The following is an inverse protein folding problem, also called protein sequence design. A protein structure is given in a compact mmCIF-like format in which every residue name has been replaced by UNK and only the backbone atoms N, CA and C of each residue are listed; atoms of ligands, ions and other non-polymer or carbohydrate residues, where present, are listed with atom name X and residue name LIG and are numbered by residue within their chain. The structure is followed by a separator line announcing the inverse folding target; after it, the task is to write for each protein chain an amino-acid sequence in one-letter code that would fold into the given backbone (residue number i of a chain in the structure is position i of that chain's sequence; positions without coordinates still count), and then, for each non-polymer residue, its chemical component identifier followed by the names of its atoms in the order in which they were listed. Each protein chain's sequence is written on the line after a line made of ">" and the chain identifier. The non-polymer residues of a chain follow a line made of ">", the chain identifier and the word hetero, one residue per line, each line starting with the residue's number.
data_IF_169775659685
#
_entry.id   IF_169775659685
#
_cell.length_a   1.000
_cell.length_b   1.000
_cell.length_c   1.000
_cell.angle_alpha   90.00
_cell.angle_beta   90.00
_cell.angle_gamma   90.00
#
_symmetry.space_group_name_H-M   'P 1'
#
loop_
_entity.id
_entity.type
_entity.pdbx_description
1 polymer ?
#
# COMPACT_ATOMS: atom_id res chain seq x y z
N UNK A 1 7.34 22.67 42.92
CA UNK A 1 7.92 23.17 41.00
C UNK A 1 9.57 24.07 41.75
N UNK A 2 9.73 24.34 42.77
CA UNK A 2 11.12 25.26 43.03
C UNK A 2 12.45 24.00 43.27
N UNK A 3 12.32 23.33 43.37
CA UNK A 3 13.46 22.09 43.28
C UNK A 3 13.68 20.93 41.84
N UNK A 4 13.28 21.37 40.74
CA UNK A 4 13.26 20.88 39.24
C UNK A 4 14.19 22.25 38.54
N UNK A 5 15.36 22.13 38.52
CA UNK A 5 16.14 22.88 37.41
C UNK A 5 15.40 22.12 36.29
N UNK A 6 15.74 23.46 35.31
CA UNK A 6 15.23 23.15 33.93
C UNK A 6 16.70 22.60 33.49
N UNK A 7 16.18 21.73 32.17
CA UNK A 7 16.74 20.93 31.51
C UNK A 7 17.57 22.17 30.49
N UNK A 8 19.13 21.44 29.71
CA UNK A 8 19.86 22.08 28.80
C UNK A 8 18.89 22.13 27.38
N UNK A 9 18.69 23.03 26.71
CA UNK A 9 17.59 22.78 25.57
C UNK A 9 18.48 23.26 24.08
N UNK A 10 19.71 24.40 24.52
CA UNK A 10 20.12 25.67 23.54
C UNK A 10 21.70 24.70 22.71
N UNK A 11 21.96 23.25 23.16
CA UNK A 11 23.28 22.80 22.69
C UNK A 11 22.98 21.64 21.68
N UNK A 12 24.02 21.69 20.64
CA UNK A 12 24.04 20.28 19.66
C UNK A 12 25.07 19.80 20.26
N UNK A 13 24.70 18.41 20.86
CA UNK A 13 25.07 17.38 21.33
C UNK A 13 26.05 16.79 19.93
N UNK A 14 27.35 16.18 20.34
CA UNK A 14 27.55 15.34 19.47
C UNK A 14 27.35 14.20 19.37
N UNK A 15 26.98 13.41 18.05
CA UNK A 15 25.87 12.74 17.97
C UNK A 15 26.57 11.41 18.28
N UNK A 16 25.89 9.91 18.38
CA UNK A 16 26.85 8.93 19.07
C UNK A 16 26.59 8.31 17.58
N UNK A 17 27.67 7.91 17.14
CA UNK A 17 28.01 7.29 15.49
C UNK A 17 27.94 5.87 15.94
N UNK A 18 26.67 5.75 14.95
CA UNK A 18 26.63 4.05 14.61
C UNK A 18 28.60 3.60 13.87
N UNK A 19 28.60 2.53 14.48
CA UNK A 19 29.98 1.85 13.98
C UNK A 19 30.11 1.96 12.24
N UNK A 20 28.95 2.16 11.69
CA UNK A 20 29.50 2.46 9.85
C UNK A 20 30.00 3.72 9.42
N UNK A 21 30.46 4.51 10.62
CA UNK A 21 31.06 6.06 10.45
C UNK A 21 32.73 5.91 9.70
N UNK A 22 33.27 4.89 9.83
CA UNK A 22 34.50 4.50 9.70
C UNK A 22 34.84 5.23 8.21
N UNK A 23 33.79 5.53 7.19
CA UNK A 23 34.22 5.77 5.93
C UNK A 23 34.59 7.08 6.20
N UNK A 24 34.88 8.07 6.99
CA UNK A 24 35.24 9.48 6.64
C UNK A 24 36.35 9.74 7.50
N UNK A 25 36.80 8.51 8.47
CA UNK A 25 38.58 8.72 8.77
C UNK A 25 39.57 9.46 7.94
N UNK A 26 39.31 9.43 7.07
CA UNK A 26 40.15 10.18 5.38
C UNK A 26 39.99 11.88 5.52
N UNK A 27 38.62 12.14 6.29
CA UNK A 27 38.18 13.30 5.85
C UNK A 27 38.85 14.46 6.78
N UNK A 28 39.86 15.31 5.94
CA UNK A 28 40.53 16.75 6.95
C UNK A 28 39.90 17.15 7.52
N UNK A 29 39.06 17.33 6.89
CA UNK A 29 37.30 18.54 7.86
C UNK A 29 36.25 18.00 7.96
N UNK A 30 35.32 17.24 8.61
CA UNK A 30 34.71 16.67 8.89
C UNK A 30 33.43 17.81 8.69
N UNK A 31 32.29 16.97 7.74
CA UNK A 31 31.19 18.33 7.98
C UNK A 31 29.69 17.21 8.47
N UNK A 32 28.68 17.63 9.42
CA UNK A 32 28.19 17.29 9.82
C UNK A 32 27.66 16.16 11.00
N UNK A 33 28.65 16.59 12.03
CA UNK A 33 29.26 15.77 13.05
C UNK A 33 28.15 15.95 14.29
N UNK A 34 27.33 16.92 14.20
CA UNK A 34 25.95 17.59 14.77
C UNK A 34 24.64 16.94 14.25
N UNK A 35 24.94 16.18 12.84
CA UNK A 35 23.82 15.27 12.57
C UNK A 35 23.45 13.91 13.09
N UNK A 36 22.41 13.58 13.30
CA UNK A 36 22.17 12.22 13.65
C UNK A 36 22.29 11.06 12.35
N UNK A 37 23.29 10.60 12.42
CA UNK A 37 23.13 9.36 11.41
C UNK A 37 21.87 8.32 10.68
N UNK A 38 21.79 8.14 9.67
CA UNK A 38 20.78 7.13 9.30
C UNK A 38 21.26 5.57 9.82
N UNK A 39 19.48 5.01 10.25
CA UNK A 39 20.21 3.90 11.09
C UNK A 39 19.53 2.94 9.57
N UNK A 40 20.77 1.98 9.46
CA UNK A 40 20.61 1.03 7.90
C UNK A 40 20.62 -0.51 8.97
N UNK A 41 19.74 -1.84 8.73
CA UNK A 41 19.79 -2.64 9.16
C UNK A 41 20.54 -3.54 8.39
N UNK A 42 20.86 -4.80 8.37
CA UNK A 42 21.24 -5.78 7.00
C UNK A 42 20.32 -6.76 6.97
N UNK A 43 18.98 -6.30 7.40
CA UNK A 43 17.78 -6.83 7.01
C UNK A 43 17.06 -6.19 6.13
N UNK A 44 17.50 -4.42 5.71
CA UNK A 44 17.04 -3.73 5.13
C UNK A 44 16.99 -4.23 3.47
N UNK A 45 18.42 -4.71 2.94
CA UNK A 45 18.68 -5.17 1.91
C UNK A 45 18.32 -6.32 1.81
N UNK A 46 17.69 -7.68 2.56
CA UNK A 46 16.88 -8.50 2.41
C UNK A 46 15.38 -8.24 2.17
N UNK A 47 15.07 -7.32 2.76
CA UNK A 47 13.97 -7.23 2.47
C UNK A 47 13.55 -6.21 0.76
N UNK A 48 14.64 -5.43 0.70
CA UNK A 48 14.83 -4.92 -0.88
C UNK A 48 14.52 -6.39 -1.85
N UNK A 49 15.12 -6.71 -1.78
CA UNK A 49 15.82 -7.96 -2.66
C UNK A 49 14.29 -9.06 -2.20
N UNK A 50 12.95 -9.30 -1.15
CA UNK A 50 12.34 -10.32 -1.21
C UNK A 50 11.14 -9.45 -1.65
N UNK A 51 10.93 -8.23 -1.54
CA UNK A 51 9.78 -7.62 -2.47
C UNK A 51 9.67 -7.31 -4.00
N UNK A 52 11.07 -7.11 -4.18
CA UNK A 52 11.23 -6.70 -5.91
C UNK A 52 10.51 -8.26 -6.19
N UNK A 53 10.89 -9.23 -5.72
CA UNK A 53 10.94 -10.83 -6.63
C UNK A 53 9.28 -10.92 -6.04
N UNK A 54 8.79 -10.56 -4.98
CA UNK A 54 7.18 -10.41 -4.53
C UNK A 54 6.17 -9.44 -4.86
N UNK A 55 6.15 -9.02 -5.63
CA UNK A 55 5.38 -7.62 -5.88
C UNK A 55 4.32 -7.47 -4.84
N UNK A 56 3.52 -9.16 -5.34
CA UNK A 56 2.44 -9.17 -4.99
C UNK A 56 1.92 -9.34 -3.03
N UNK A 57 2.94 -9.32 -2.54
CA UNK A 57 2.95 -9.89 -0.85
C UNK A 57 2.80 -8.56 -0.82
N UNK A 58 3.15 -7.01 -1.32
CA UNK A 58 2.77 -5.99 -0.95
C UNK A 58 1.18 -5.67 -1.03
N UNK A 59 0.33 -6.05 -1.99
CA UNK A 59 -1.11 -6.12 -1.73
C UNK A 59 -1.79 -6.86 -0.67
N UNK A 60 -0.83 -7.62 0.36
CA UNK A 60 -1.51 -8.03 1.56
C UNK A 60 -1.76 -6.77 2.52
N UNK A 61 -3.10 -6.80 3.26
CA UNK A 61 -2.55 -5.51 3.77
C UNK A 61 -2.04 -6.21 5.35
N UNK A 62 -1.23 -5.40 5.49
CA UNK A 62 0.03 -5.56 6.92
C UNK A 62 -0.93 -4.43 8.18
N UNK A 63 -0.75 -5.26 9.29
CA UNK A 63 -0.86 -4.16 10.48
C UNK A 63 0.06 -3.51 10.90
N UNK A 64 0.87 -2.25 11.23
CA UNK A 64 2.14 -1.69 11.82
C UNK A 64 1.91 -1.23 13.40
N UNK A 65 0.38 -0.91 13.46
CA UNK A 65 0.21 -0.43 14.86
C UNK A 65 0.44 -1.80 16.37
N UNK A 66 1.43 -1.31 16.70
CA UNK A 66 1.86 -2.46 17.80
C UNK A 66 1.41 -2.27 19.06
N UNK A 67 0.75 -3.21 19.61
CA UNK A 67 0.05 -3.51 20.78
C UNK A 67 0.87 -2.94 21.90
N UNK A 68 1.69 -3.96 22.67
CA UNK A 68 2.85 -3.62 23.71
C UNK A 68 4.39 -3.75 23.42
N UNK A 69 4.36 -3.38 21.93
CA UNK A 69 6.20 -3.04 21.72
C UNK A 69 7.07 -4.33 21.99
N UNK A 70 6.80 -5.19 22.72
CA UNK A 70 7.02 -6.71 22.96
C UNK A 70 7.24 -7.68 22.29
N UNK A 71 6.90 -7.49 21.47
CA UNK A 71 6.15 -8.37 20.15
C UNK A 71 7.80 -9.52 20.22
N UNK A 72 8.45 -8.59 19.75
CA UNK A 72 10.28 -8.98 19.65
C UNK A 72 10.72 -10.21 20.88
N UNK A 73 10.24 -10.56 21.86
CA UNK A 73 10.31 -11.09 22.57
C UNK A 73 9.73 -12.73 22.57
N UNK A 74 8.57 -12.73 21.87
CA UNK A 74 8.10 -13.77 22.30
C UNK A 74 8.09 -14.46 20.78
N UNK A 75 9.21 -13.78 19.89
CA UNK A 75 9.29 -14.69 18.56
C UNK A 75 10.73 -15.42 18.59
N UNK A 76 10.80 -16.94 17.63
CA UNK A 76 11.84 -17.87 17.90
C UNK A 76 12.28 -18.42 16.63
N UNK A 77 13.38 -17.66 16.22
CA UNK A 77 13.35 -17.49 14.51
C UNK A 77 13.85 -19.25 14.39
N UNK A 78 14.53 -20.09 15.56
CA UNK A 78 14.90 -21.24 15.33
C UNK A 78 13.91 -22.57 14.52
N UNK A 79 12.57 -22.26 15.35
CA UNK A 79 11.61 -22.74 14.58
C UNK A 79 10.96 -23.06 13.28
N UNK A 80 11.04 -22.10 12.53
CA UNK A 80 10.41 -21.95 11.41
C UNK A 80 10.04 -20.55 11.00
N UNK A 81 9.41 -20.24 9.95
CA UNK A 81 8.55 -18.67 9.37
C UNK A 81 7.65 -18.73 10.35
N UNK A 82 6.71 -19.62 10.68
CA UNK A 82 5.48 -19.32 11.05
C UNK A 82 5.69 -19.25 12.76
N UNK A 83 5.28 -17.76 13.03
CA UNK A 83 5.61 -17.23 14.66
C UNK A 83 4.26 -17.04 15.53
N UNK A 84 3.65 -17.80 17.01
CA UNK A 84 2.75 -17.55 17.16
C UNK A 84 2.60 -16.05 17.14
N UNK A 85 1.02 -15.14 17.12
CA UNK A 85 0.57 -14.15 17.15
C UNK A 85 1.36 -13.40 16.09
N UNK A 86 2.11 -13.67 15.54
CA UNK A 86 2.52 -12.69 14.09
C UNK A 86 2.19 -13.32 12.92
N UNK A 87 1.33 -12.61 12.16
CA UNK A 87 1.44 -13.21 10.54
C UNK A 87 2.48 -13.11 9.80
N UNK A 88 1.95 -14.50 8.87
CA UNK A 88 2.66 -15.03 7.71
C UNK A 88 3.05 -13.97 7.10
N UNK A 89 4.03 -13.10 7.01
CA UNK A 89 4.39 -11.82 6.10
C UNK A 89 5.88 -11.79 5.33
N UNK A 90 6.34 -11.28 4.47
CA UNK A 90 7.82 -11.16 4.30
C UNK A 90 8.77 -10.92 5.22
N UNK A 91 8.48 -10.20 6.10
CA UNK A 91 9.51 -9.87 7.15
C UNK A 91 10.01 -11.32 8.24
N UNK A 92 8.71 -12.19 8.35
CA UNK A 92 9.23 -13.80 9.07
C UNK A 92 10.39 -14.80 8.07
N UNK A 93 10.04 -14.12 6.39
CA UNK A 93 11.52 -14.98 5.47
C UNK A 93 12.56 -14.05 5.91
N UNK A 94 12.45 -13.05 5.88
CA UNK A 94 13.91 -11.95 6.15
C UNK A 94 14.61 -12.26 7.90
N UNK A 95 13.28 -12.61 8.67
CA UNK A 95 14.31 -12.73 10.04
C UNK A 95 14.54 -14.47 10.20
N UNK A 96 13.47 -15.36 9.69
CA UNK A 96 14.22 -16.61 9.10
C UNK A 96 15.39 -16.49 8.37
N UNK A 97 15.77 -16.20 7.47
CA UNK A 97 16.68 -15.92 6.70
C UNK A 97 18.53 -15.29 6.91
N UNK A 98 17.88 -14.49 7.78
CA UNK A 98 19.16 -13.81 9.06
C UNK A 98 19.66 -14.58 9.93
N UNK A 99 18.50 -14.91 10.62
CA UNK A 99 18.74 -16.34 11.67
C UNK A 99 19.67 -17.66 11.25
N UNK A 100 19.35 -17.68 9.94
CA UNK A 100 20.04 -19.49 9.46
C UNK A 100 21.75 -18.39 8.67
N UNK A 101 21.62 -17.79 8.45
CA UNK A 101 22.73 -16.61 8.41
C UNK A 101 23.62 -16.62 9.35
N UNK A 102 23.55 -16.38 10.64
CA UNK A 102 24.17 -16.36 11.49
C UNK A 102 24.51 -17.75 12.38
N UNK A 103 23.42 -18.19 12.57
CA UNK A 103 23.71 -19.48 13.38
C UNK A 103 23.85 -20.92 12.63
N UNK A 104 23.61 -21.27 11.28
CA UNK A 104 23.94 -22.21 10.54
C UNK A 104 24.89 -22.22 9.28
N UNK A 105 25.40 -20.52 9.57
CA UNK A 105 26.59 -20.16 8.10
C UNK A 105 26.30 -20.90 7.46
N UNK A 106 24.80 -20.61 6.38
CA UNK A 106 24.66 -20.85 5.32
C UNK A 106 24.65 -19.70 4.23
N UNK A 107 24.66 -19.56 3.07
CA UNK A 107 25.22 -18.68 2.19
C UNK A 107 23.63 -17.77 2.23
N UNK A 108 23.84 -16.69 1.88
CA UNK A 108 22.68 -15.83 1.72
C UNK A 108 21.85 -16.19 0.52
N UNK A 109 22.26 -16.72 -0.23
CA UNK A 109 21.10 -17.08 -1.24
C UNK A 109 20.63 -18.67 -0.96
N UNK A 110 21.71 -19.67 -0.25
CA UNK A 110 20.84 -20.69 0.14
C UNK A 110 19.59 -20.24 1.17
N UNK A 111 20.01 -19.95 2.58
CA UNK A 111 19.31 -19.13 3.75
C UNK A 111 17.97 -18.43 3.17
N UNK A 112 18.13 -17.71 2.07
CA UNK A 112 17.36 -17.26 1.04
C UNK A 112 15.89 -18.26 0.36
N UNK A 113 17.01 -19.33 0.00
CA UNK A 113 15.91 -20.57 -0.52
C UNK A 113 15.10 -21.33 -0.03
N UNK A 114 15.79 -21.52 1.60
CA UNK A 114 15.34 -22.29 2.43
C UNK A 114 14.00 -22.05 3.04
N UNK A 115 14.39 -20.49 3.65
CA UNK A 115 13.26 -19.92 4.18
C UNK A 115 12.38 -19.25 3.16
N UNK A 116 12.49 -18.99 1.61
CA UNK A 116 11.38 -19.13 1.04
C UNK A 116 10.33 -20.00 0.47
N UNK A 117 11.13 -21.28 0.84
CA UNK A 117 10.33 -22.92 0.62
C UNK A 117 8.95 -22.85 1.57
N UNK A 118 9.76 -22.71 2.30
CA UNK A 118 9.14 -22.90 4.05
C UNK A 118 7.78 -21.69 4.04
N UNK A 119 7.86 -20.29 3.27
CA UNK A 119 6.94 -19.68 3.00
C UNK A 119 5.68 -19.73 1.67
N UNK A 120 6.54 -20.44 1.10
CA UNK A 120 5.71 -20.80 -0.09
C UNK A 120 4.91 -22.39 0.64
N UNK A 121 5.32 -23.02 1.17
CA UNK A 121 4.30 -24.16 1.81
C UNK A 121 3.44 -23.68 2.39
N UNK A 122 3.44 -23.04 3.72
CA UNK A 122 2.38 -22.59 4.44
C UNK A 122 1.67 -21.35 3.71
N UNK A 123 2.29 -20.76 2.81
CA UNK A 123 1.00 -19.52 1.84
C UNK A 123 0.16 -20.81 1.11
N UNK A 124 0.35 -21.89 0.61
CA UNK A 124 -0.40 -22.81 -0.15
C UNK A 124 -1.06 -23.33 1.04
N UNK A 125 -0.69 -23.90 1.88
CA UNK A 125 -1.97 -24.44 2.95
C UNK A 125 -2.41 -23.27 3.28
N UNK A 126 -2.69 -22.13 3.33
CA UNK A 126 -3.78 -21.05 3.73
C UNK A 126 -4.56 -20.90 2.90
N UNK A 127 -4.09 -21.22 1.38
CA UNK A 127 -4.65 -20.96 0.43
C UNK A 127 -5.72 -21.73 0.10
N UNK A 128 -4.95 -23.33 0.52
CA UNK A 128 -6.02 -24.81 0.11
C UNK A 128 -7.17 -24.50 1.36
N UNK A 129 -6.26 -24.09 2.77
CA UNK A 129 -7.58 -23.88 3.90
C UNK A 129 -8.99 -23.48 3.69
N UNK A 130 -8.75 -21.68 2.81
CA UNK A 130 -9.91 -21.27 2.56
C UNK A 130 -10.68 -21.64 1.43
N UNK A 131 -10.22 -22.88 0.71
CA UNK A 131 -10.95 -23.18 -0.46
C UNK A 131 -11.31 -24.44 0.24
N UNK A 132 -10.92 -25.04 0.87
CA UNK A 132 -11.70 -26.50 0.75
C UNK A 132 -12.49 -26.17 2.57
N UNK A 133 -12.42 -24.95 3.24
CA UNK A 133 -13.51 -24.43 4.38
C UNK A 133 -14.73 -24.06 3.58
N UNK A 134 -14.65 -23.57 2.77
CA UNK A 134 -15.72 -22.93 1.88
C UNK A 134 -16.51 -23.92 1.39
N UNK A 135 -15.95 -25.48 0.70
CA UNK A 135 -16.44 -26.07 -0.26
C UNK A 135 -17.75 -27.06 1.18
N UNK A 136 -16.52 -27.06 1.94
CA UNK A 136 -17.01 -28.09 3.48
C UNK A 136 -18.40 -26.86 4.40
N UNK A 137 -18.31 -26.08 4.12
CA UNK A 137 -19.60 -25.26 4.95
C UNK A 137 -20.48 -24.92 3.50
N UNK A 138 -20.60 -25.40 2.66
CA UNK A 138 -21.86 -25.53 0.96
C UNK A 138 -22.69 -26.28 1.43
N UNK A 139 -21.36 -27.80 1.38
CA UNK A 139 -21.69 -29.07 1.77
C UNK A 139 -22.92 -28.94 2.56
N UNK A 140 -22.22 -28.72 4.11
CA UNK A 140 -23.24 -28.81 5.44
C UNK A 140 -24.66 -27.99 5.02
N UNK A 141 -24.71 -26.74 4.19
CA UNK A 141 -25.73 -26.13 3.72
C UNK A 141 -25.97 -24.47 3.97
N UNK A 142 -24.86 -24.04 4.49
CA UNK A 142 -24.36 -22.86 4.68
C UNK A 142 -24.27 -22.03 3.55
N UNK A 143 -24.78 -20.63 3.38
CA UNK A 143 -24.96 -19.84 2.42
C UNK A 143 -24.02 -18.83 2.49
N UNK A 144 -23.63 -18.57 1.13
CA UNK A 144 -22.57 -16.96 1.33
C UNK A 144 -23.18 -16.13 0.56
N UNK A 145 -23.26 -14.48 0.74
CA UNK A 145 -23.76 -13.38 -0.74
C UNK A 145 -22.87 -13.64 -0.78
N UNK A 146 -22.90 -12.64 -1.66
CA UNK A 146 -22.70 -11.75 -3.12
C UNK A 146 -20.80 -12.30 -2.67
N UNK A 147 -20.37 -12.75 -3.78
CA UNK A 147 -19.12 -13.04 -3.93
C UNK A 147 -18.20 -11.26 -4.08
N UNK A 148 -16.39 -11.24 -3.60
CA UNK A 148 -15.76 -10.41 -4.16
C UNK A 148 -15.60 -9.70 -5.50
N UNK A 149 -15.56 -11.01 -6.37
CA UNK A 149 -15.82 -10.51 -8.00
C UNK A 149 -16.87 -9.94 -8.28
N UNK A 150 -18.34 -10.29 -7.71
CA UNK A 150 -19.48 -10.05 -8.05
C UNK A 150 -19.76 -8.62 -7.26
N UNK A 151 -18.82 -8.61 -6.55
CA UNK A 151 -19.11 -6.27 -5.82
C UNK A 151 -18.34 -5.47 -6.37
N UNK A 152 -17.20 -6.71 -7.23
CA UNK A 152 -15.93 -5.56 -8.02
C UNK A 152 -16.74 -5.23 -9.61
N UNK A 153 -17.61 -6.52 -9.80
CA UNK A 153 -18.46 -6.20 -11.14
C UNK A 153 -19.70 -4.90 -11.07
N UNK A 154 -20.41 -5.11 -9.76
CA UNK A 154 -21.55 -4.01 -9.64
C UNK A 154 -20.33 -2.77 -9.64
N UNK A 155 -19.35 -2.55 -8.77
CA UNK A 155 -18.66 -0.79 -8.83
C UNK A 155 -17.89 -0.80 -10.18
N UNK A 156 -17.61 -1.86 -10.88
CA UNK A 156 -17.24 -1.30 -12.13
C UNK A 156 -18.42 -1.26 -13.14
N UNK A 157 -19.72 -1.38 -12.87
CA UNK A 157 -20.82 -1.17 -13.75
C UNK A 157 -21.82 -0.13 -13.15
N UNK A 158 -21.30 0.54 -12.05
CA UNK A 158 -21.70 1.62 -11.88
C UNK A 158 -20.44 3.11 -12.20
N UNK A 159 -19.51 2.61 -12.50
CA UNK A 159 -18.12 3.98 -12.82
C UNK A 159 -18.49 3.94 -14.37
N UNK A 160 -18.82 2.60 -15.10
CA UNK A 160 -19.04 2.70 -16.70
C UNK A 160 -20.30 3.62 -16.67
N UNK A 161 -21.25 3.69 -16.05
CA UNK A 161 -22.40 4.33 -16.07
C UNK A 161 -22.13 5.79 -16.00
N UNK A 162 -21.47 6.45 -15.04
CA UNK A 162 -21.03 7.87 -14.77
C UNK A 162 -20.03 8.13 -16.02
N UNK A 163 -19.08 7.27 -16.44
CA UNK A 163 -18.20 7.48 -17.69
C UNK A 163 -19.36 7.43 -19.17
N UNK A 164 -20.22 6.79 -19.32
CA UNK A 164 -21.42 6.66 -20.74
C UNK A 164 -21.68 8.25 -20.65
N UNK A 165 -22.82 8.46 -19.44
CA UNK A 165 -23.26 10.14 -18.98
C UNK A 165 -22.56 10.81 -19.71
N UNK A 166 -20.80 11.00 -18.81
CA UNK A 166 -20.22 11.84 -19.42
C UNK A 166 -19.52 11.99 -21.00
N UNK A 167 -19.34 10.75 -21.26
CA UNK A 167 -19.03 10.62 -22.72
C UNK A 167 -19.96 11.23 -23.93
N UNK A 168 -21.78 10.90 -23.74
CA UNK A 168 -22.32 11.41 -24.15
C UNK A 168 -22.01 13.04 -24.11
N UNK A 169 -22.00 13.20 -22.95
CA UNK A 169 -22.05 14.67 -22.67
C UNK A 169 -21.03 15.71 -23.92
N UNK A 170 -19.93 14.23 -23.29
CA UNK A 170 -18.95 15.37 -24.50
C UNK A 170 -18.80 15.31 -25.87
N UNK A 171 -19.81 14.10 -26.37
CA UNK A 171 -19.37 13.25 -28.04
C UNK A 171 -20.58 14.73 -28.40
N UNK A 172 -21.74 15.06 -27.69
CA UNK A 172 -22.48 16.21 -28.07
C UNK A 172 -21.93 17.56 -28.45
N UNK A 173 -21.18 17.96 -27.41
CA UNK A 173 -20.31 19.08 -27.36
C UNK A 173 -19.21 19.59 -28.70
N UNK A 174 -18.34 18.18 -28.73
CA UNK A 174 -17.77 17.80 -29.95
C UNK A 174 -18.35 18.19 -31.28
N UNK A 175 -19.66 17.06 -31.55
CA UNK A 175 -20.64 17.14 -32.36
C UNK A 175 -20.65 19.10 -32.80
N UNK A 176 -21.52 19.35 -31.78
CA UNK A 176 -21.58 20.86 -31.26
C UNK A 176 -20.93 21.84 -32.38
N UNK A 177 -19.10 21.70 -31.73
CA UNK A 177 -18.04 22.30 -31.96
C UNK A 177 -17.36 22.42 -33.49
N UNK A 178 -17.90 20.95 -34.07
CA UNK A 178 -17.84 20.70 -35.00
C UNK A 178 -18.69 21.29 -36.36
N UNK A 179 -20.16 21.33 -35.86
CA UNK A 179 -20.87 21.91 -36.35
C UNK A 179 -20.48 23.40 -36.69
N UNK A 180 -20.66 23.92 -35.74
CA UNK A 180 -20.20 25.21 -35.18
C UNK A 180 -19.05 25.43 -36.29
N UNK A 181 -17.72 24.67 -36.66
CA UNK A 181 -16.93 25.05 -37.02
C UNK A 181 -16.92 25.28 -38.62
N UNK A 182 -18.06 24.46 -38.84
CA UNK A 182 -18.16 24.23 -40.34
C UNK A 182 -19.05 25.03 -41.18
N UNK A 183 -20.57 25.63 -40.36
CA UNK A 183 -21.39 26.57 -40.53
C UNK A 183 -20.26 28.12 -40.68
N UNK A 184 -18.95 28.17 -40.14
CA UNK A 184 -18.68 29.12 -40.93
C UNK A 184 -17.58 29.50 -41.76
N UNK A 185 -17.98 28.53 -42.63
CA UNK A 185 -16.83 28.99 -44.12
C UNK A 185 -17.89 28.90 -45.38
N UNK A 186 -19.32 28.62 -45.38
CA UNK A 186 -19.92 28.78 -46.16
C UNK A 186 -21.75 28.49 -45.64
N UNK A 187 -22.23 29.89 -45.64
CA UNK A 187 -23.69 29.90 -45.42
C UNK A 187 -23.86 31.45 -46.07
N UNK A 188 -24.49 31.83 -46.99
CA UNK A 188 -24.77 33.32 -47.43
C UNK A 188 -26.07 33.45 -46.51
N UNK A 189 -26.69 34.25 -46.02
CA UNK A 189 -27.53 34.02 -45.01
C UNK A 189 -29.17 34.17 -45.85
N UNK A 190 -29.67 32.84 -45.20
CA UNK A 190 -31.24 33.20 -44.72
C UNK A 190 -31.34 32.95 -43.53
N UNK A 191 -32.43 33.93 -43.35
CA UNK A 191 -33.21 34.37 -41.73
C UNK A 191 -34.37 33.74 -41.75
N UNK A 192 -34.57 32.40 -40.48
CA UNK A 192 -35.86 31.88 -40.23
C UNK A 192 -35.84 30.72 -38.89
N UNK A 193 -35.76 31.13 -37.65
CA UNK A 193 -36.86 30.21 -37.08
C UNK A 193 -36.27 30.66 -35.27
N UNK A 194 -36.42 30.88 -34.62
CA UNK A 194 -37.73 30.87 -33.34
C UNK A 194 -36.98 30.02 -32.51
N UNK A 195 -37.00 30.78 -31.54
CA UNK A 195 -37.36 31.18 -30.28
C UNK A 195 -38.46 29.94 -29.44
N UNK A 196 -37.69 30.05 -27.44
CA UNK A 196 -38.37 29.09 -26.81
C UNK A 196 -37.28 28.28 -26.11
N UNK A 197 -36.51 28.25 -24.73
CA UNK A 197 -37.01 27.45 -23.51
C UNK A 197 -35.97 28.43 -22.96
N UNK A 198 -36.55 29.50 -22.39
CA UNK A 198 -36.34 29.89 -21.08
C UNK A 198 -36.99 29.55 -19.90
N UNK A 199 -37.26 28.46 -19.12
CA UNK A 199 -37.72 28.26 -17.77
C UNK A 199 -36.86 26.95 -17.07
N UNK A 200 -36.46 27.45 -16.08
CA UNK A 200 -36.43 26.18 -14.79
C UNK A 200 -34.32 26.13 -14.23
N UNK A 201 -34.36 27.12 -13.81
CA UNK A 201 -32.69 27.08 -13.08
C UNK A 201 -33.50 26.94 -11.20
N UNK A 202 -34.09 26.43 -10.89
CA UNK A 202 -34.62 26.34 -9.71
C UNK A 202 -33.29 25.52 -8.83
N UNK A 203 -32.64 26.98 -7.96
CA UNK A 203 -31.99 26.64 -6.71
C UNK A 203 -32.17 25.74 -5.68
N UNK A 204 -31.56 24.58 -5.83
CA UNK A 204 -31.60 23.84 -4.45
C UNK A 204 -29.96 22.92 -3.95
N UNK A 205 -29.53 23.31 -2.87
CA UNK A 205 -28.42 23.50 -2.45
C UNK A 205 -28.56 22.03 -1.55
N UNK A 206 -27.04 21.71 -1.56
CA UNK A 206 -27.36 20.23 -0.84
C UNK A 206 -28.17 21.08 0.77
N UNK A 207 -28.90 20.06 1.46
CA UNK A 207 -29.14 20.53 2.80
C UNK A 207 -28.40 19.20 3.25
N UNK A 208 -27.15 19.78 4.37
CA UNK A 208 -26.43 18.74 5.39
C UNK A 208 -27.19 18.19 6.06
N UNK A 209 -27.81 17.03 5.79
CA UNK A 209 -28.45 16.16 7.19
C UNK A 209 -27.29 15.65 8.11
N UNK A 210 -26.91 16.23 9.35
CA UNK A 210 -25.91 15.81 10.21
C UNK A 210 -27.44 14.92 11.20
N UNK A 211 -26.87 13.68 11.30
CA UNK A 211 -27.14 12.41 12.16
C UNK A 211 -26.28 11.06 12.24
#
# INVERSE_FOLDING_TARGET
>A
MRDIPPSEILTRPVTSRSRQVHAHLKSRKPRKIYLPPRIKHEEDDLRTIFYKDHPWELARPRVILEMDGKDYQRVDWSKGVRQPGFPLTGECVVQRQLWLMHNTELSKDEAYDAARKEFYALRQEEEIEKRVAREEARYVGAFFGKNKLQIGQDLEDNEFENWKDWAGKRASLLEQARNASYTSFGESASEADAEEDEEGAGDGGPTTLQA
#
